data_IF_886901031194
#
_entry.id   IF_886901031194
#
_cell.length_a   1.000
_cell.length_b   1.000
_cell.length_c   1.000
_cell.angle_alpha   90.00
_cell.angle_beta   90.00
_cell.angle_gamma   90.00
#
_symmetry.space_group_name_H-M   'P 1'
#
loop_
_entity.id
_entity.type
_entity.pdbx_description
1 polymer ?
#
# COMPACT_ATOMS: atom_id res chain seq x y z
N UNK A 1 7.08 -41.72 9.12
CA UNK A 1 6.94 -40.48 9.20
C UNK A 1 6.96 -39.29 8.55
N UNK A 2 6.39 -38.52 8.17
CA UNK A 2 6.71 -37.91 7.37
C UNK A 2 7.99 -36.44 7.71
N UNK A 3 8.91 -36.19 7.64
CA UNK A 3 9.44 -34.57 7.92
C UNK A 3 8.57 -33.83 8.10
N UNK A 4 8.40 -32.65 9.65
CA UNK A 4 8.27 -31.58 9.38
C UNK A 4 8.33 -30.61 7.74
N UNK A 5 7.48 -29.92 7.27
CA UNK A 5 7.60 -28.92 6.22
C UNK A 5 9.00 -28.09 7.13
N UNK A 6 9.84 -27.12 6.31
CA UNK A 6 10.75 -26.03 6.77
C UNK A 6 10.12 -24.96 7.07
N UNK A 7 9.59 -24.53 7.56
CA UNK A 7 9.40 -23.13 8.08
C UNK A 7 10.05 -22.05 6.91
N UNK A 8 9.24 -21.67 6.08
CA UNK A 8 10.08 -20.33 5.09
C UNK A 8 10.39 -19.30 6.12
N UNK A 9 11.35 -18.46 6.32
CA UNK A 9 11.96 -17.43 7.11
C UNK A 9 11.38 -16.27 7.24
N UNK A 10 10.44 -15.69 7.60
CA UNK A 10 9.77 -14.35 7.60
C UNK A 10 10.53 -13.38 6.90
N UNK A 11 10.30 -13.38 5.59
CA UNK A 11 11.34 -12.60 5.03
C UNK A 11 10.70 -11.30 4.60
N UNK A 12 11.41 -9.91 5.76
CA UNK A 12 10.82 -8.93 5.37
C UNK A 12 10.71 -8.02 3.93
N UNK A 13 9.84 -8.57 2.98
CA UNK A 13 9.70 -8.30 1.75
C UNK A 13 10.14 -6.81 1.63
N UNK A 14 10.79 -5.74 1.70
CA UNK A 14 11.19 -4.49 1.07
C UNK A 14 10.89 -4.14 -0.32
N UNK A 15 9.75 -3.84 -0.76
CA UNK A 15 9.03 -3.49 -1.99
C UNK A 15 9.29 -2.19 -2.08
N UNK A 16 10.68 -1.50 -2.26
CA UNK A 16 10.44 -0.18 -2.58
C UNK A 16 10.18 0.20 -3.65
N UNK A 17 8.86 0.39 -3.48
CA UNK A 17 7.72 0.67 -4.74
C UNK A 17 8.57 2.27 -5.24
N UNK A 18 8.99 3.14 -4.92
CA UNK A 18 9.30 4.32 -5.38
C UNK A 18 9.88 4.39 -6.14
N UNK A 19 10.74 3.44 -7.38
CA UNK A 19 11.08 4.08 -8.56
C UNK A 19 10.84 2.89 -10.20
N UNK A 20 9.89 1.65 -9.65
CA UNK A 20 9.60 0.82 -11.33
C UNK A 20 8.37 1.40 -11.34
N UNK A 21 7.82 2.10 -12.20
CA UNK A 21 6.86 2.46 -12.94
C UNK A 21 5.62 1.75 -13.76
N UNK A 22 6.05 0.00 -13.67
CA UNK A 22 6.00 -0.67 -14.22
C UNK A 22 5.15 -1.58 -13.62
N UNK A 23 5.42 -1.07 -11.63
CA UNK A 23 4.85 -2.13 -11.09
C UNK A 23 3.24 -1.40 -10.30
N UNK A 24 3.55 0.09 -10.68
CA UNK A 24 2.67 1.49 -10.12
C UNK A 24 1.05 1.23 -10.86
N UNK A 25 0.91 0.87 -11.77
CA UNK A 25 -0.27 1.08 -11.90
C UNK A 25 -1.39 -0.37 -11.76
N UNK A 26 -0.28 -2.05 -11.22
CA UNK A 26 -1.23 -2.90 -11.12
C UNK A 26 -1.26 -3.09 -9.99
N UNK A 27 -0.42 -1.91 -8.81
CA UNK A 27 -0.62 -2.37 -7.23
C UNK A 27 -1.31 -1.33 -7.08
N UNK A 28 -1.42 -0.17 -7.83
CA UNK A 28 -2.81 1.28 -7.20
C UNK A 28 -4.11 0.45 -7.84
N UNK A 29 -4.81 -0.24 -8.95
CA UNK A 29 -5.50 -1.15 -9.10
C UNK A 29 -6.02 -1.86 -7.95
N UNK A 30 -5.09 -2.24 -7.45
CA UNK A 30 -4.93 -3.65 -6.11
C UNK A 30 -5.04 -3.41 -4.82
N UNK A 31 -4.38 -1.90 -4.38
CA UNK A 31 -4.66 -1.58 -2.76
C UNK A 31 -5.99 -1.09 -2.33
N UNK A 32 -6.70 -0.63 -3.87
CA UNK A 32 -8.10 -0.38 -3.13
C UNK A 32 -9.85 -0.84 -2.76
N UNK A 33 -9.50 -2.50 -2.74
CA UNK A 33 -10.43 -3.28 -2.57
C UNK A 33 -10.98 -3.40 -1.27
N UNK A 34 -10.13 -2.62 0.10
CA UNK A 34 -10.28 -2.27 1.20
C UNK A 34 -11.51 -1.43 1.36
N UNK A 35 -11.48 -0.21 0.33
CA UNK A 35 -12.38 1.05 0.60
C UNK A 35 -13.73 0.45 -0.74
N UNK A 36 -14.86 0.27 0.64
CA UNK A 36 -16.77 0.82 0.35
C UNK A 36 -17.02 1.84 -0.40
N UNK A 37 -15.64 2.76 -1.19
CA UNK A 37 -15.75 4.07 -1.59
C UNK A 37 -15.47 3.84 -3.69
N UNK A 38 -16.28 4.34 -4.13
CA UNK A 38 -15.80 4.29 -5.71
C UNK A 38 -14.47 5.41 -5.83
N UNK A 39 -13.82 4.94 -5.61
CA UNK A 39 -12.82 5.63 -6.32
C UNK A 39 -12.47 4.91 -7.35
N UNK A 40 -12.25 5.83 -8.21
CA UNK A 40 -12.13 5.35 -9.63
C UNK A 40 -10.60 5.08 -9.97
N UNK A 41 -10.55 3.62 -9.70
CA UNK A 41 -9.26 3.02 -10.17
C UNK A 41 -8.70 3.50 -11.44
N UNK A 42 -9.09 3.95 -12.49
CA UNK A 42 -9.32 4.90 -13.66
C UNK A 42 -8.44 6.09 -13.59
N UNK A 43 -7.89 6.70 -12.29
CA UNK A 43 -7.51 7.58 -12.36
C UNK A 43 -6.09 7.59 -11.99
N UNK A 44 -5.28 7.55 -12.87
CA UNK A 44 -3.94 7.41 -13.29
C UNK A 44 -2.96 8.91 -12.57
N UNK A 45 -3.76 9.64 -12.63
CA UNK A 45 -3.00 11.13 -11.91
C UNK A 45 -3.26 11.06 -10.45
N UNK A 46 -4.47 11.16 -10.01
CA UNK A 46 -4.52 10.46 -8.79
C UNK A 46 -3.28 9.66 -8.15
N UNK A 47 -3.13 8.11 -8.27
CA UNK A 47 -2.00 7.00 -8.12
C UNK A 47 -0.86 7.88 -8.42
N UNK A 48 -0.79 8.35 -9.32
CA UNK A 48 1.12 8.73 -9.56
C UNK A 48 1.27 9.60 -8.31
N UNK A 49 0.24 10.83 -8.37
CA UNK A 49 0.49 11.84 -7.31
C UNK A 49 0.66 11.25 -5.76
N UNK A 50 0.01 10.09 -5.51
CA UNK A 50 -0.03 9.92 -4.53
C UNK A 50 0.96 8.63 -3.98
N UNK A 51 1.69 8.28 -4.78
CA UNK A 51 2.75 7.27 -4.95
C UNK A 51 3.79 8.35 -4.72
N UNK A 52 3.95 8.93 -5.38
CA UNK A 52 4.89 10.25 -5.34
C UNK A 52 5.15 10.99 -3.70
N UNK A 53 4.09 10.81 -2.92
CA UNK A 53 3.77 11.63 -1.89
C UNK A 53 3.84 10.65 -0.28
N UNK A 54 3.78 8.77 -0.41
CA UNK A 54 3.70 8.00 0.42
C UNK A 54 5.08 6.78 0.66
N UNK A 55 5.50 6.39 1.38
CA UNK A 55 6.44 5.25 1.34
C UNK A 55 5.80 4.03 1.85
N UNK A 56 5.80 2.88 1.53
CA UNK A 56 4.84 1.59 1.89
C UNK A 56 5.99 0.74 1.87
N UNK A 57 5.61 -0.21 2.87
CA UNK A 57 6.39 -1.30 3.32
C UNK A 57 5.60 -2.59 3.87
N UNK A 58 5.85 -3.92 3.80
CA UNK A 58 4.91 -4.87 4.22
C UNK A 58 5.83 -5.93 4.73
N UNK A 59 5.25 -5.81 5.92
CA UNK A 59 5.84 -6.82 7.16
C UNK A 59 4.83 -8.55 7.08
N UNK A 60 4.86 -9.54 5.78
CA UNK A 60 4.53 -10.25 5.97
C UNK A 60 4.49 -11.25 6.78
N UNK A 61 3.17 -12.00 7.45
CA UNK A 61 3.08 -12.40 8.78
C UNK A 61 2.50 -13.86 8.01
N UNK A 62 2.06 -14.44 7.23
CA UNK A 62 1.46 -15.41 6.82
C UNK A 62 1.27 -15.63 5.12
N UNK A 63 1.81 -16.98 4.73
CA UNK A 63 1.65 -17.06 3.57
C UNK A 63 1.02 -18.45 3.24
N UNK A 64 0.10 -18.83 2.38
CA UNK A 64 -0.45 -20.03 2.18
C UNK A 64 -0.68 -20.17 0.52
N UNK A 65 -0.53 -21.70 -0.01
CA UNK A 65 -1.26 -21.73 -1.47
C UNK A 65 -2.55 -22.70 -1.62
N UNK A 66 -3.25 -22.14 -1.51
CA UNK A 66 -4.65 -22.35 -1.14
C UNK A 66 -5.22 -23.16 -2.10
N UNK A 67 -4.68 -23.42 -3.85
CA UNK A 67 -5.02 -23.95 -4.77
C UNK A 67 -3.81 -23.39 -5.92
N UNK A 68 -3.76 -24.75 -6.69
CA UNK A 68 -2.97 -24.24 -8.15
C UNK A 68 -2.60 -22.77 -8.59
N UNK A 69 -1.91 -21.86 -9.02
CA UNK A 69 -1.77 -20.61 -9.25
C UNK A 69 -2.45 -19.57 -8.74
N UNK A 70 -2.50 -20.12 -7.30
CA UNK A 70 -3.54 -19.18 -5.81
C UNK A 70 -2.50 -18.98 -4.40
N UNK A 71 -2.15 -17.73 -4.42
CA UNK A 71 -1.59 -17.28 -3.50
C UNK A 71 -2.82 -16.70 -2.32
N UNK A 72 -2.81 -16.72 -0.86
CA UNK A 72 -3.08 -16.43 -0.09
C UNK A 72 -2.19 -15.70 1.00
N UNK A 73 -1.49 -14.62 1.26
CA UNK A 73 -0.73 -13.54 2.40
C UNK A 73 -1.22 -12.53 3.12
N UNK A 74 -1.09 -12.59 4.08
CA UNK A 74 -1.68 -12.02 5.61
C UNK A 74 -0.58 -10.98 5.78
N UNK A 75 -0.89 -9.37 5.84
CA UNK A 75 0.58 -8.89 5.99
C UNK A 75 0.37 -7.67 6.87
N UNK A 76 1.18 -7.13 7.48
CA UNK A 76 0.92 -5.78 8.14
C UNK A 76 1.28 -4.53 7.23
N UNK A 77 0.84 -3.50 6.18
CA UNK A 77 1.10 -2.99 5.06
C UNK A 77 0.97 -1.25 6.28
N UNK A 78 2.61 -0.77 5.93
CA UNK A 78 2.96 0.01 6.71
C UNK A 78 2.68 1.21 5.58
N UNK A 79 2.02 2.31 5.65
CA UNK A 79 2.27 3.17 4.75
C UNK A 79 2.45 5.05 5.38
N UNK A 80 3.51 5.43 5.01
CA UNK A 80 3.98 6.12 5.68
C UNK A 80 4.39 7.92 4.82
N UNK A 81 3.16 8.69 4.69
CA UNK A 81 3.14 9.68 4.18
C UNK A 81 5.10 10.58 4.40
N UNK A 82 5.39 10.99 3.06
CA UNK A 82 6.32 11.91 2.99
C UNK A 82 7.38 13.11 4.29
N UNK A 83 7.73 13.02 4.90
CA UNK A 83 8.03 14.57 5.48
C UNK A 83 8.83 15.73 4.95
N UNK A 84 8.63 15.71 3.55
CA UNK A 84 8.50 16.80 2.29
C UNK A 84 9.83 16.81 1.75
N UNK A 85 11.06 16.20 2.60
CA UNK A 85 12.33 16.50 1.58
C UNK A 85 12.18 15.93 0.37
N UNK A 86 11.59 14.57 0.15
CA UNK A 86 11.73 14.07 -1.03
C UNK A 86 10.77 14.62 -1.99
N UNK A 87 10.22 15.79 -1.88
CA UNK A 87 9.19 16.62 -2.90
C UNK A 87 9.75 18.19 -2.24
N UNK A 88 10.96 18.66 -2.39
CA UNK A 88 12.00 19.16 -2.58
C UNK A 88 11.69 20.75 -1.03
N UNK A 89 11.21 20.57 0.02
CA UNK A 89 11.10 21.43 1.14
C UNK A 89 12.28 21.37 1.51
N UNK A 90 13.03 23.05 2.12
CA UNK A 90 14.28 23.04 2.80
C UNK A 90 14.32 22.13 3.60
N UNK A 91 13.08 21.86 4.81
CA UNK A 91 13.40 20.96 6.24
C UNK A 91 12.03 20.15 6.25
N UNK A 92 12.41 18.71 6.77
CA UNK A 92 11.66 18.08 6.62
C UNK A 92 10.51 18.30 8.02
N UNK A 93 9.31 17.94 7.48
CA UNK A 93 8.05 18.33 8.75
C UNK A 93 7.88 16.96 8.94
N UNK A 94 7.31 17.44 10.70
CA UNK A 94 6.74 15.97 11.44
C UNK A 94 5.46 15.95 12.22
N UNK A 95 4.35 17.14 11.65
CA UNK A 95 3.38 17.77 11.93
C UNK A 95 2.40 17.03 10.91
N UNK A 96 1.26 16.36 11.36
CA UNK A 96 0.28 16.06 10.22
C UNK A 96 -0.12 16.94 9.38
N UNK A 97 0.00 16.42 7.70
CA UNK A 97 0.41 14.87 6.96
C UNK A 97 1.53 14.56 6.89
N UNK A 98 2.63 15.41 7.22
CA UNK A 98 4.08 14.91 7.28
C UNK A 98 4.26 13.46 7.92
N UNK A 99 5.18 12.88 7.96
CA UNK A 99 5.67 11.53 8.50
C UNK A 99 4.59 10.69 9.39
N UNK A 100 3.57 11.22 8.86
CA UNK A 100 2.39 10.69 9.45
C UNK A 100 2.34 8.91 8.61
N UNK A 101 2.15 8.10 9.84
CA UNK A 101 2.27 6.48 9.58
C UNK A 101 0.56 5.72 10.02
N UNK A 102 0.45 5.12 9.04
CA UNK A 102 -0.98 3.76 9.42
C UNK A 102 -0.67 2.56 9.12
N UNK A 103 -0.68 2.10 10.29
CA UNK A 103 -0.57 0.40 9.82
C UNK A 103 -1.79 -0.15 9.50
N UNK A 104 -2.02 -1.18 8.05
CA UNK A 104 -3.11 -1.56 7.61
C UNK A 104 -2.95 -2.98 8.07
N UNK A 105 -4.05 -4.10 8.79
CA UNK A 105 -4.05 -5.07 8.23
C UNK A 105 -4.76 -6.02 7.39
N UNK A 106 -4.01 -6.50 6.54
CA UNK A 106 -4.41 -6.80 5.20
C UNK A 106 -4.33 -8.32 4.99
N UNK A 107 -5.19 -8.91 4.38
CA UNK A 107 -5.14 -10.44 3.69
C UNK A 107 -5.35 -10.00 2.06
N UNK A 108 -4.23 -10.52 1.40
CA UNK A 108 -4.43 -10.27 -0.10
C UNK A 108 -4.65 -12.05 -0.54
N UNK A 109 -5.02 -12.07 -1.38
CA UNK A 109 -5.76 -13.37 -2.43
C UNK A 109 -5.29 -13.54 -3.83
N UNK A 110 -4.13 -13.60 -4.34
CA UNK A 110 -3.89 -13.30 -5.62
C UNK A 110 -4.01 -14.72 -6.68
N UNK A 111 -3.95 -14.59 -7.94
CA UNK A 111 -4.08 -15.81 -9.10
C UNK A 111 -3.13 -15.23 -9.84
N UNK A 112 -2.28 -15.93 -10.42
CA UNK A 112 -1.75 -15.71 -11.83
C UNK A 112 -1.50 -16.90 -13.10
N UNK A 113 -1.66 -16.59 -14.08
CA UNK A 113 -1.51 -17.57 -15.18
C UNK A 113 -0.42 -18.50 -15.52
N UNK A 114 -0.15 -19.24 -16.36
CA UNK A 114 0.98 -20.19 -16.17
C UNK A 114 2.39 -18.94 -16.92
N UNK A 115 2.04 -18.08 -17.15
CA UNK A 115 3.36 -17.28 -17.80
C UNK A 115 3.65 -16.85 -15.67
N UNK A 116 3.42 -16.79 -15.17
CA UNK A 116 3.24 -16.04 -13.29
C UNK A 116 3.05 -14.79 -13.62
N UNK A 117 2.16 -14.08 -14.63
CA UNK A 117 1.54 -13.50 -14.35
C UNK A 117 0.27 -13.21 -13.81
N UNK A 118 -0.38 -11.90 -12.60
CA UNK A 118 -1.43 -12.02 -11.51
C UNK A 118 -2.46 -11.58 -12.83
N UNK A 119 -3.64 -12.28 -12.61
CA UNK A 119 -4.84 -12.66 -13.33
C UNK A 119 -5.80 -12.04 -12.80
N UNK A 120 -5.87 -12.21 -11.00
CA UNK A 120 -6.81 -11.29 -10.09
C UNK A 120 -5.47 -10.88 -8.41
N UNK A 121 -6.22 -10.03 -7.99
CA UNK A 121 -5.87 -9.76 -6.71
C UNK A 121 -7.07 -9.56 -6.10
N UNK A 122 -7.68 -9.94 -4.86
CA UNK A 122 -8.30 -9.67 -3.79
C UNK A 122 -7.83 -8.84 -2.76
N UNK A 123 -7.92 -8.36 -2.13
CA UNK A 123 -7.27 -7.59 -0.95
C UNK A 123 -8.34 -7.44 -0.18
N UNK A 124 -8.17 -7.57 1.14
CA UNK A 124 -9.51 -7.13 2.74
C UNK A 124 -8.95 -6.96 3.81
N UNK A 125 -9.31 -5.97 4.09
CA UNK A 125 -8.57 -5.51 5.55
C UNK A 125 -9.51 -4.72 5.90
N UNK A 126 -9.08 -3.35 6.93
CA UNK A 126 -10.29 -2.25 8.00
C UNK A 126 -10.51 -1.38 6.95
N UNK A 127 -11.58 -0.79 6.71
CA UNK A 127 -12.41 -0.05 5.99
C UNK A 127 -11.72 1.54 6.54
N UNK A 128 -11.84 1.51 8.19
CA UNK A 128 -10.97 2.78 8.61
C UNK A 128 -9.44 2.57 8.53
N UNK A 129 -8.91 1.82 8.24
CA UNK A 129 -7.23 1.56 8.31
C UNK A 129 -7.02 2.21 6.76
N UNK A 130 -7.90 1.81 5.83
CA UNK A 130 -7.84 2.28 4.88
C UNK A 130 -8.18 3.77 4.05
N UNK A 131 -9.16 4.03 4.98
CA UNK A 131 -9.74 5.49 4.91
C UNK A 131 -8.90 6.91 5.65
N UNK A 132 -8.18 5.89 6.58
CA UNK A 132 -7.33 7.08 7.15
C UNK A 132 -6.26 7.08 6.42
N UNK A 133 -5.52 6.21 5.39
CA UNK A 133 -4.77 6.45 4.09
C UNK A 133 -5.13 7.23 3.31
N UNK A 134 -6.10 6.79 2.89
CA UNK A 134 -6.96 8.12 1.84
C UNK A 134 -6.85 9.85 2.12
N UNK A 135 -7.47 9.94 3.29
CA UNK A 135 -7.45 11.12 3.92
C UNK A 135 -5.70 11.58 4.13
N UNK A 136 -5.13 11.00 4.58
CA UNK A 136 -3.46 11.56 5.06
C UNK A 136 -3.04 11.50 4.08
N UNK A 137 -3.48 11.40 2.51
CA UNK A 137 -2.51 11.25 1.38
C UNK A 137 -3.28 12.37 0.46
N UNK A 138 -4.49 12.57 0.39
CA UNK A 138 -5.54 13.68 -0.37
C UNK A 138 -5.26 14.90 0.50
N UNK A 139 -4.64 14.82 1.92
CA UNK A 139 -4.28 15.98 2.87
C UNK A 139 -2.65 16.52 2.09
N UNK A 140 -1.79 15.61 1.85
CA UNK A 140 -0.57 15.29 1.49
C UNK A 140 -0.85 16.60 0.90
N UNK A 141 -1.27 15.99 -0.55
CA UNK A 141 -1.11 16.39 -1.95
C UNK A 141 -1.76 17.39 -2.01
N UNK A 142 -2.82 18.07 -1.28
CA UNK A 142 -3.25 19.21 -1.09
C UNK A 142 -2.01 19.82 -0.40
N UNK A 143 -2.03 19.80 0.50
CA UNK A 143 -0.70 20.56 1.26
C UNK A 143 0.57 21.03 0.00
N UNK A 144 1.04 19.79 -0.31
CA UNK A 144 2.43 19.91 -1.34
C UNK A 144 1.80 20.68 -2.88
N UNK A 145 0.25 21.04 -2.88
CA UNK A 145 0.07 21.64 -4.15
C UNK A 145 -0.43 23.26 -3.62
N UNK A 146 0.24 23.96 -2.17
CA UNK A 146 -0.30 24.83 -1.87
C UNK A 146 -1.93 24.90 -1.50
N UNK A 147 -2.27 23.59 -1.45
CA UNK A 147 -3.71 24.25 -0.50
C UNK A 147 -3.55 23.98 1.01
N UNK A 148 -4.63 23.49 1.84
CA UNK A 148 -4.53 23.45 2.97
C UNK A 148 -4.25 21.83 3.59
N UNK A 149 -3.79 21.76 4.46
CA UNK A 149 -3.05 20.70 4.99
C UNK A 149 -3.78 19.49 5.80
N UNK A 150 -4.93 19.90 6.10
CA UNK A 150 -6.06 19.36 6.93
C UNK A 150 -5.47 18.95 8.17
N UNK A 151 -6.36 18.00 9.11
CA UNK A 151 -6.37 17.22 10.22
C UNK A 151 -6.17 16.04 10.45
N UNK A 152 -5.20 15.55 11.53
CA UNK A 152 -5.70 14.10 10.95
C UNK A 152 -6.79 13.39 11.86
N UNK A 153 -7.20 12.37 11.25
CA UNK A 153 -8.39 11.47 11.53
C UNK A 153 -8.35 11.27 13.07
N UNK A 154 -9.33 11.28 13.32
CA UNK A 154 -9.90 10.96 14.51
C UNK A 154 -10.28 9.36 14.93
#
# INVERSE_FOLDING_TARGET
MKPPSPAIPNSVLVLNLHRDSSLRQPLARRLCLCASRPWPVSDSEWWDGAFSVVDISFDVKFTNKPAPNTASVRYLEMVTTSDGRSLGLPDPRSDYPFNFTVVQHEHAIGHVDDDCKFTFWGQYGDNKEQTDVDVAVANMMSCMGGGPCGTAPA
#
